data_IF_883813442377
#
_entry.id   IF_883813442377
#
_cell.length_a   1.000
_cell.length_b   1.000
_cell.length_c   1.000
_cell.angle_alpha   90.00
_cell.angle_beta   90.00
_cell.angle_gamma   90.00
#
_symmetry.space_group_name_H-M   'P 1'
#
loop_
_entity.id
_entity.type
_entity.pdbx_description
1 polymer ?
#
# COMPACT_ATOMS: atom_id res chain seq x y z
N UNK A 1 24.49 -0.11 -18.07
CA UNK A 1 23.54 0.75 -17.73
C UNK A 1 23.31 0.59 -15.96
N UNK A 2 23.44 1.68 -15.21
CA UNK A 2 23.52 1.78 -13.86
C UNK A 2 22.13 1.80 -13.30
N UNK A 3 21.90 1.98 -11.65
CA UNK A 3 21.03 2.13 -10.48
C UNK A 3 21.10 3.83 -10.69
N UNK A 4 19.74 3.79 -11.46
CA UNK A 4 19.05 5.62 -11.04
C UNK A 4 18.72 5.94 -9.61
N UNK A 5 18.21 5.06 -9.13
CA UNK A 5 17.90 5.54 -7.60
C UNK A 5 17.34 4.44 -6.73
N UNK A 6 17.16 4.61 -5.52
CA UNK A 6 16.67 3.28 -4.86
C UNK A 6 15.81 3.65 -3.47
N UNK A 7 14.65 2.83 -3.07
CA UNK A 7 14.06 3.33 -2.03
C UNK A 7 13.59 2.07 -1.05
N UNK A 8 12.89 2.28 0.29
CA UNK A 8 12.89 1.52 1.12
C UNK A 8 11.26 1.93 1.99
N UNK A 9 10.48 1.01 2.01
CA UNK A 9 9.61 1.73 2.80
C UNK A 9 9.53 0.58 4.03
N UNK A 10 9.00 1.18 5.44
CA UNK A 10 8.48 -0.23 6.12
C UNK A 10 6.85 0.29 6.75
N UNK A 11 5.70 -0.67 6.43
CA UNK A 11 4.22 -0.55 7.09
C UNK A 11 4.37 -1.45 8.46
N UNK A 12 3.72 -1.15 9.47
CA UNK A 12 3.93 -1.85 10.21
C UNK A 12 2.18 -2.36 10.14
N UNK A 13 1.59 -3.54 10.02
CA UNK A 13 0.59 -3.96 9.61
C UNK A 13 -0.92 -3.45 10.21
N UNK A 14 -0.73 -3.91 11.66
CA UNK A 14 -1.46 -3.33 12.58
C UNK A 14 -1.80 -2.26 13.03
N UNK A 15 -0.71 -1.01 13.00
CA UNK A 15 -1.16 0.51 12.79
C UNK A 15 -1.56 0.75 11.56
N UNK A 16 -1.70 0.07 10.36
CA UNK A 16 -1.51 0.20 8.96
C UNK A 16 -3.11 -0.28 8.59
N UNK A 17 -3.61 -1.30 9.37
CA UNK A 17 -5.13 -1.80 9.62
C UNK A 17 -5.62 -0.64 10.48
N UNK A 18 -5.72 -0.15 11.51
CA UNK A 18 -6.05 0.87 12.44
C UNK A 18 -6.25 2.32 11.75
N UNK A 19 -5.53 2.62 10.77
CA UNK A 19 -5.29 3.69 9.95
C UNK A 19 -6.34 4.07 8.84
N UNK A 20 -7.08 3.07 8.30
CA UNK A 20 -7.90 2.48 7.48
C UNK A 20 -8.95 2.23 7.79
N UNK A 21 -9.60 1.90 9.27
CA UNK A 21 -10.66 1.87 9.69
C UNK A 21 -11.15 3.38 10.51
N UNK A 22 -9.92 3.61 11.18
CA UNK A 22 -10.66 5.53 11.81
C UNK A 22 -10.43 6.03 10.65
N UNK A 23 -9.87 5.84 9.28
CA UNK A 23 -10.60 7.41 8.44
C UNK A 23 -11.51 6.29 7.10
N UNK A 24 -12.74 6.70 7.23
CA UNK A 24 -13.80 6.07 6.16
C UNK A 24 -12.99 6.97 4.89
N UNK A 25 -12.98 6.20 3.82
CA UNK A 25 -12.27 6.22 2.41
C UNK A 25 -10.91 6.62 2.14
N UNK A 26 -10.11 6.61 3.25
CA UNK A 26 -8.69 6.64 2.68
C UNK A 26 -8.27 5.38 1.89
N UNK A 27 -9.02 3.84 2.23
CA UNK A 27 -8.37 2.96 1.11
C UNK A 27 -8.35 3.65 -0.49
N UNK A 28 -9.76 4.03 -0.52
CA UNK A 28 -9.88 5.07 -1.90
C UNK A 28 -9.31 5.91 -2.36
N UNK A 29 -8.24 6.51 -1.89
CA UNK A 29 -7.47 7.50 -1.77
C UNK A 29 -6.15 7.12 -2.12
N UNK A 30 -5.66 5.93 -1.38
CA UNK A 30 -4.60 5.43 -1.50
C UNK A 30 -4.23 4.08 -2.66
N UNK A 31 -5.45 3.76 -2.99
CA UNK A 31 -5.40 2.36 -3.83
C UNK A 31 -6.29 2.67 -4.97
N UNK A 32 -6.14 2.37 -6.47
CA UNK A 32 -7.22 1.96 -7.04
C UNK A 32 -7.84 1.11 -7.32
N UNK A 33 -9.13 0.94 -7.88
CA UNK A 33 -9.93 -0.21 -7.50
C UNK A 33 -9.47 -1.87 -7.98
N UNK A 34 -8.81 -1.88 -8.54
CA UNK A 34 -7.91 -3.28 -8.90
C UNK A 34 -6.91 -4.04 -7.64
N UNK A 35 -6.42 -2.61 -7.16
CA UNK A 35 -5.85 -2.85 -5.72
C UNK A 35 -6.35 -3.31 -4.77
N UNK A 36 -7.72 -2.69 -4.39
CA UNK A 36 -8.34 -3.15 -3.23
C UNK A 36 -9.38 -4.71 -3.39
N UNK A 37 -8.73 -5.20 -4.41
CA UNK A 37 -9.34 -7.07 -4.64
C UNK A 37 -8.13 -8.20 -4.79
N UNK A 38 -8.52 -9.39 -4.62
CA UNK A 38 -8.25 -10.09 -4.86
C UNK A 38 -8.52 -10.91 -6.16
N UNK A 39 -7.35 -11.57 -6.72
CA UNK A 39 -7.83 -11.78 -8.62
C UNK A 39 -9.38 -13.04 -8.30
N UNK A 40 -9.66 -13.58 -7.39
CA UNK A 40 -11.32 -14.28 -6.80
C UNK A 40 -12.16 -13.05 -6.74
N UNK A 41 -11.76 -11.70 -6.67
CA UNK A 41 -12.97 -10.68 -6.86
C UNK A 41 -13.54 -10.48 -4.95
N UNK A 42 -12.29 -11.06 -4.24
CA UNK A 42 -12.50 -11.16 -2.52
C UNK A 42 -11.96 -9.81 -2.34
N UNK A 43 -11.85 -9.11 -1.32
CA UNK A 43 -11.63 -8.17 -0.33
C UNK A 43 -9.85 -8.50 -0.34
N UNK A 44 -8.77 -7.85 -0.49
CA UNK A 44 -7.40 -7.49 -0.25
C UNK A 44 -7.21 -7.31 1.31
N UNK A 45 -6.73 -8.09 2.13
CA UNK A 45 -6.53 -8.20 3.49
C UNK A 45 -5.35 -6.97 3.67
N UNK A 46 -5.40 -6.63 5.17
CA UNK A 46 -4.67 -5.49 5.48
C UNK A 46 -3.16 -5.53 5.28
N UNK A 47 -2.23 -7.00 5.78
CA UNK A 47 -1.16 -7.11 5.21
C UNK A 47 -0.85 -6.88 3.99
N UNK A 48 -2.19 -6.82 2.76
CA UNK A 48 -1.05 -7.36 1.68
C UNK A 48 -1.39 -5.76 0.83
N UNK A 49 -2.35 -4.61 1.67
CA UNK A 49 -2.77 -3.46 1.53
C UNK A 49 -1.35 -2.52 2.16
N UNK A 50 -0.89 -3.10 3.46
CA UNK A 50 0.13 -2.03 4.14
C UNK A 50 1.65 -2.83 2.77
N UNK A 51 1.63 -3.54 2.48
CA UNK A 51 3.02 -3.97 1.96
C UNK A 51 2.94 -3.04 -0.30
N UNK A 52 1.78 -2.84 -0.32
CA UNK A 52 1.34 -2.09 -1.51
C UNK A 52 1.48 -0.49 -0.89
N UNK A 53 0.97 -0.18 0.16
CA UNK A 53 1.46 0.88 0.61
C UNK A 53 3.32 1.13 0.88
N UNK A 54 3.87 0.54 1.51
CA UNK A 54 4.90 0.78 1.56
C UNK A 54 5.95 0.71 0.23
N UNK A 55 5.31 -0.23 -0.76
CA UNK A 55 5.93 -0.01 -2.64
C UNK A 55 5.84 1.40 -2.97
N UNK A 56 4.69 1.53 -2.74
CA UNK A 56 4.58 3.19 -3.56
C UNK A 56 5.45 4.44 -2.67
N UNK A 57 5.28 4.29 -1.48
CA UNK A 57 6.34 5.31 -0.61
C UNK A 57 8.24 4.95 -1.14
N UNK A 58 8.10 3.50 -1.53
CA UNK A 58 10.17 3.08 -2.06
C UNK A 58 9.52 3.74 -2.73
N UNK A 59 8.83 3.95 -4.00
CA UNK A 59 8.87 4.58 -5.26
C UNK A 59 9.03 5.16 -5.51
N UNK A 60 8.00 6.34 -4.07
CA UNK A 60 8.34 7.82 -4.31
C UNK A 60 9.52 8.87 -3.54
N UNK A 61 10.72 7.47 -3.13
CA UNK A 61 11.74 8.12 -2.68
C UNK A 61 13.02 7.19 -3.22
N UNK A 62 12.52 6.69 -4.50
CA UNK A 62 13.59 6.16 -5.48
C UNK A 62 13.58 7.14 -6.68
N UNK A 63 12.45 7.71 -7.44
CA UNK A 63 12.49 8.60 -7.92
C UNK A 63 12.73 10.26 -7.63
#
# INVERSE_FOLDING_TARGET
MSIIGVGIDVAEIARFAASLERTPGMAARLFVPDELLLPGGERRGAASLAARFAAKEAVAKAL
#
